data_IF_235333117987
#
_entry.id   IF_235333117987
#
_cell.length_a   1.000
_cell.length_b   1.000
_cell.length_c   1.000
_cell.angle_alpha   90.00
_cell.angle_beta   90.00
_cell.angle_gamma   90.00
#
_symmetry.space_group_name_H-M   'P 1'
#
loop_
_entity.id
_entity.type
_entity.pdbx_description
1 polymer ?
#
# COMPACT_ATOMS: atom_id res chain seq x y z
N UNK A 1 -9.64 11.38 26.94
CA UNK A 1 -9.86 10.41 26.61
C UNK A 1 -9.88 9.77 25.23
N UNK A 2 -9.02 8.88 24.82
CA UNK A 2 -8.68 8.69 23.36
C UNK A 2 -9.85 8.08 22.71
N UNK A 3 -10.19 8.12 21.35
CA UNK A 3 -11.13 7.84 20.32
C UNK A 3 -11.42 5.85 20.94
N UNK A 4 -10.48 5.50 21.16
CA UNK A 4 -10.48 4.01 21.78
C UNK A 4 -11.44 3.82 22.78
N UNK A 5 -11.29 4.64 23.39
CA UNK A 5 -12.05 4.57 24.96
C UNK A 5 -13.29 4.91 24.77
N UNK A 6 -13.83 5.57 23.97
CA UNK A 6 -15.22 6.14 23.61
C UNK A 6 -15.32 4.73 22.67
N UNK A 7 -14.90 4.03 21.57
CA UNK A 7 -14.64 3.07 20.73
C UNK A 7 -15.20 1.67 21.78
N UNK A 8 -14.09 1.26 22.83
CA UNK A 8 -14.33 0.02 23.54
C UNK A 8 -15.40 0.53 24.25
N UNK A 9 -15.68 1.30 25.02
CA UNK A 9 -17.05 1.58 25.92
C UNK A 9 -17.80 1.65 25.38
N UNK A 10 -18.15 1.90 23.76
CA UNK A 10 -19.44 1.90 22.93
C UNK A 10 -19.81 0.54 22.90
N UNK A 11 -18.54 -0.39 22.29
CA UNK A 11 -18.60 -2.14 22.31
C UNK A 11 -19.08 -2.98 23.42
N UNK A 12 -18.22 -2.31 24.24
CA UNK A 12 -18.70 -2.94 25.89
C UNK A 12 -20.48 -2.80 25.86
N UNK A 13 -21.19 -2.13 25.48
CA UNK A 13 -22.44 -1.88 25.29
C UNK A 13 -23.34 -2.75 24.83
N UNK A 14 -22.92 -3.53 23.89
CA UNK A 14 -23.62 -4.38 22.64
C UNK A 14 -23.40 -5.76 22.61
N UNK A 15 -22.68 -6.56 23.49
CA UNK A 15 -22.46 -7.87 23.47
C UNK A 15 -22.17 -8.67 24.76
N UNK A 16 -23.55 -9.35 24.95
CA UNK A 16 -23.17 -10.37 26.02
C UNK A 16 -22.38 -11.68 25.99
N UNK A 17 -21.42 -11.81 25.43
CA UNK A 17 -20.21 -12.97 25.79
C UNK A 17 -19.06 -12.44 25.78
N UNK A 18 -18.91 -12.14 27.33
CA UNK A 18 -17.73 -11.61 27.90
C UNK A 18 -16.37 -12.07 28.07
N UNK A 19 -16.03 -13.23 27.89
CA UNK A 19 -14.78 -13.59 27.92
C UNK A 19 -14.00 -13.70 26.26
N UNK A 20 -14.63 -14.26 25.45
CA UNK A 20 -13.89 -13.90 23.83
C UNK A 20 -13.30 -12.78 23.77
N UNK A 21 -14.73 -11.83 23.46
CA UNK A 21 -14.78 -10.72 23.38
C UNK A 21 -13.52 -9.69 24.36
N UNK A 22 -13.31 -9.86 25.23
CA UNK A 22 -12.25 -9.28 26.11
C UNK A 22 -10.97 -9.59 26.08
N UNK A 23 -10.83 -11.01 25.34
CA UNK A 23 -9.02 -11.50 24.97
C UNK A 23 -8.94 -10.96 23.87
N UNK A 24 -9.92 -10.56 22.55
CA UNK A 24 -9.71 -10.18 21.43
C UNK A 24 -9.38 -8.96 21.63
N UNK A 25 -10.03 -8.12 21.97
CA UNK A 25 -9.86 -6.25 22.91
C UNK A 25 -8.62 -6.46 23.20
N UNK A 26 -7.99 -6.99 24.07
CA UNK A 26 -6.81 -7.02 24.33
C UNK A 26 -5.66 -7.31 23.67
N UNK A 27 -5.85 -8.46 22.62
CA UNK A 27 -4.83 -8.61 22.03
C UNK A 27 -4.92 -7.42 20.53
N UNK A 28 -6.02 -6.93 20.37
CA UNK A 28 -6.30 -5.47 19.47
C UNK A 28 -5.60 -4.57 19.69
N UNK A 29 -5.86 -4.39 21.43
CA UNK A 29 -5.05 -3.33 22.10
C UNK A 29 -3.31 -3.40 22.39
N UNK A 30 -2.67 -4.47 22.39
CA UNK A 30 -1.81 -4.82 22.56
C UNK A 30 -1.26 -4.15 21.21
N UNK A 31 -1.76 -5.06 19.76
CA UNK A 31 -0.94 -4.80 18.73
C UNK A 31 -1.53 -3.33 18.12
N UNK A 32 -2.07 -2.68 18.65
CA UNK A 32 -2.80 -1.56 18.33
C UNK A 32 -1.02 -0.47 19.02
N UNK A 33 -0.76 -0.61 20.29
CA UNK A 33 0.10 0.18 20.79
C UNK A 33 1.51 -0.38 20.26
N UNK A 34 1.77 -1.43 19.98
CA UNK A 34 3.33 -1.56 19.97
C UNK A 34 3.26 -0.98 17.95
N UNK A 35 1.71 -0.91 17.05
CA UNK A 35 2.04 -0.12 16.43
C UNK A 35 2.56 1.19 16.62
N UNK A 36 1.42 1.94 17.30
CA UNK A 36 1.85 3.31 17.54
C UNK A 36 3.37 3.00 18.20
N UNK A 37 3.89 2.90 18.86
CA UNK A 37 5.36 2.98 19.38
C UNK A 37 6.21 2.69 18.40
N UNK A 38 6.23 2.13 17.53
CA UNK A 38 7.15 1.84 16.41
C UNK A 38 6.83 2.68 15.07
N UNK A 39 5.64 3.30 15.14
CA UNK A 39 5.36 4.88 13.99
C UNK A 39 6.29 5.96 15.38
N UNK A 40 6.21 6.01 16.13
CA UNK A 40 7.07 7.09 17.11
C UNK A 40 8.03 6.69 17.45
N UNK A 41 8.87 5.09 17.07
CA UNK A 41 9.95 4.62 17.11
C UNK A 41 10.97 5.47 16.05
N UNK A 42 9.94 5.30 14.68
CA UNK A 42 10.31 5.57 13.61
C UNK A 42 10.45 7.31 13.03
N UNK A 43 9.47 7.91 13.61
CA UNK A 43 9.34 9.76 13.21
C UNK A 43 10.78 9.64 14.07
N UNK A 44 10.96 9.33 15.12
CA UNK A 44 12.47 9.54 15.78
C UNK A 44 13.89 9.57 15.67
N UNK A 45 13.94 8.88 14.41
CA UNK A 45 14.80 8.18 13.78
C UNK A 45 15.95 9.47 12.41
N UNK A 46 16.56 9.75 12.59
CA UNK A 46 17.37 10.44 11.38
C UNK A 46 17.74 9.77 10.54
N UNK A 47 16.94 8.92 10.17
CA UNK A 47 17.57 7.71 8.68
C UNK A 47 16.53 8.08 7.75
N UNK A 48 16.82 8.04 6.18
CA UNK A 48 15.99 7.91 5.01
C UNK A 48 15.88 6.16 5.27
N UNK A 49 16.88 5.44 4.94
CA UNK A 49 16.72 3.92 4.66
C UNK A 49 17.25 3.32 5.73
N UNK A 50 16.49 2.04 6.60
CA UNK A 50 16.73 1.50 7.25
C UNK A 50 17.46 0.92 7.31
N UNK A 51 18.77 0.02 7.89
CA UNK A 51 20.07 -0.74 7.97
C UNK A 51 19.54 -1.61 9.11
N UNK A 52 20.25 -2.90 9.20
CA UNK A 52 20.18 -3.97 10.34
C UNK A 52 20.12 -3.29 11.64
N UNK A 53 20.79 -2.55 11.64
CA UNK A 53 20.48 -2.25 13.51
C UNK A 53 18.92 -1.59 13.72
N UNK A 54 18.48 -0.64 12.70
CA UNK A 54 17.14 -0.26 12.85
C UNK A 54 15.88 -1.50 12.91
N UNK A 55 16.49 -2.02 12.04
CA UNK A 55 15.40 -3.31 11.52
C UNK A 55 15.20 -4.30 12.91
N UNK A 56 16.60 -4.46 13.68
CA UNK A 56 16.44 -5.27 14.83
C UNK A 56 15.80 -4.46 16.01
N UNK A 57 15.89 -3.30 16.23
CA UNK A 57 15.42 -2.38 17.18
C UNK A 57 14.02 -2.19 17.27
N UNK A 58 13.22 -2.66 15.48
CA UNK A 58 11.84 -2.02 15.42
C UNK A 58 10.82 -3.55 15.15
N UNK A 59 11.73 -4.31 15.36
CA UNK A 59 11.41 -6.29 15.05
C UNK A 59 10.98 -5.94 13.68
N UNK A 60 10.95 -5.73 12.48
CA UNK A 60 11.10 -6.08 11.25
C UNK A 60 11.99 -6.61 10.05
N UNK A 61 11.27 -7.42 9.83
CA UNK A 61 11.53 -8.72 8.97
C UNK A 61 11.37 -8.07 7.80
N UNK A 62 12.78 -8.38 6.99
CA UNK A 62 11.77 -8.03 5.27
C UNK A 62 12.42 -9.56 4.38
N UNK A 63 11.50 -9.57 4.09
CA UNK A 63 11.35 -10.85 3.08
C UNK A 63 11.77 -10.63 1.57
N UNK A 64 12.42 -11.72 0.70
CA UNK A 64 12.23 -10.94 -0.72
C UNK A 64 10.92 -11.23 -1.42
N UNK A 65 10.36 -10.54 -2.38
CA UNK A 65 9.00 -10.82 -2.76
C UNK A 65 9.32 -10.76 -4.29
N UNK A 66 9.17 -11.85 -4.55
CA UNK A 66 9.50 -12.41 -5.65
C UNK A 66 7.84 -12.28 -6.65
N UNK A 67 7.64 -10.85 -7.78
CA UNK A 67 6.74 -10.72 -8.37
C UNK A 67 6.50 -11.81 -9.74
N UNK A 68 7.04 -12.52 -10.09
CA UNK A 68 7.00 -13.37 -10.70
C UNK A 68 6.44 -14.65 -10.49
N UNK A 69 6.46 -14.82 -9.42
CA UNK A 69 5.92 -16.63 -8.97
C UNK A 69 7.23 -17.33 -9.14
N UNK A 70 8.30 -17.17 -9.33
CA UNK A 70 9.24 -18.50 -9.93
C UNK A 70 9.59 -18.60 -8.86
N UNK A 71 9.98 -18.23 -7.56
CA UNK A 71 10.20 -19.16 -6.27
C UNK A 71 8.97 -19.46 -5.33
N UNK A 72 8.74 -20.24 -4.71
CA UNK A 72 8.25 -20.64 -3.94
C UNK A 72 8.63 -19.90 -2.14
N UNK A 73 7.98 -19.51 -1.27
CA UNK A 73 8.62 -18.91 0.04
C UNK A 73 8.99 -19.68 0.56
N UNK A 74 10.34 -19.81 1.83
CA UNK A 74 10.90 -20.43 2.53
C UNK A 74 10.15 -20.70 3.79
N UNK A 75 8.66 -19.88 4.11
CA UNK A 75 8.23 -19.53 5.48
C UNK A 75 6.87 -20.32 5.34
N UNK A 76 6.25 -20.29 6.48
CA UNK A 76 4.88 -21.07 6.34
C UNK A 76 4.12 -19.76 6.13
N UNK A 77 2.73 -19.65 4.87
CA UNK A 77 2.00 -18.93 4.27
C UNK A 77 1.25 -18.15 4.89
N UNK A 78 1.38 -18.49 6.51
CA UNK A 78 0.29 -17.24 7.46
C UNK A 78 1.56 -15.89 7.51
N UNK A 79 2.83 -16.75 7.22
CA UNK A 79 4.04 -15.65 8.05
C UNK A 79 4.43 -14.81 6.83
N UNK A 80 3.79 -15.37 5.67
CA UNK A 80 4.60 -14.07 4.24
C UNK A 80 3.52 -13.54 3.85
N UNK A 81 3.57 -12.20 3.76
CA UNK A 81 2.89 -11.17 3.63
C UNK A 81 1.97 -10.83 2.15
N UNK A 82 3.17 -11.69 1.59
CA UNK A 82 2.47 -11.75 0.07
C UNK A 82 1.66 -12.63 -0.02
N UNK A 83 1.26 -14.05 0.43
CA UNK A 83 0.50 -14.76 0.51
C UNK A 83 -1.14 -14.79 1.03
N UNK A 84 -1.31 -13.35 1.61
CA UNK A 84 -2.80 -12.67 1.98
C UNK A 84 -3.44 -12.00 0.37
N UNK A 85 -2.49 -11.60 -0.58
CA UNK A 85 -2.81 -11.07 -2.01
C UNK A 85 -2.86 -12.35 -3.22
N UNK A 86 -3.90 -12.33 -3.79
CA UNK A 86 -3.69 -12.93 -5.15
C UNK A 86 -3.23 -12.49 -6.66
N UNK A 87 -2.32 -12.57 -6.88
CA UNK A 87 -2.32 -11.08 -8.27
C UNK A 87 -3.12 -11.87 -9.16
N UNK A 88 -3.72 -10.60 -9.92
CA UNK A 88 -5.09 -11.38 -11.14
C UNK A 88 -3.98 -12.35 -12.14
N UNK A 89 -4.19 -12.92 -12.81
CA UNK A 89 -3.58 -13.55 -14.20
C UNK A 89 -3.44 -13.09 -14.87
N UNK A 90 -1.79 -13.09 -15.67
CA UNK A 90 -1.48 -12.42 -17.48
C UNK A 90 -2.64 -11.99 -18.57
N UNK A 91 -3.26 -13.51 -18.07
CA UNK A 91 -4.60 -13.82 -19.23
C UNK A 91 -5.73 -12.85 -18.76
N UNK A 92 -6.11 -12.52 -17.43
CA UNK A 92 -6.72 -11.51 -17.18
C UNK A 92 -6.87 -9.91 -17.58
N UNK A 93 -5.47 -9.97 -17.06
CA UNK A 93 -5.52 -8.21 -17.54
C UNK A 93 -4.99 -7.80 -19.48
N UNK A 94 -4.26 -8.86 -19.62
CA UNK A 94 -4.61 -8.86 -21.09
C UNK A 94 -6.14 -8.85 -22.07
N UNK A 95 -7.16 -9.60 -21.21
CA UNK A 95 -8.64 -9.96 -21.76
C UNK A 95 -9.28 -8.63 -21.08
N UNK A 96 -8.50 -8.02 -20.29
CA UNK A 96 -9.23 -6.71 -19.69
C UNK A 96 -8.57 -5.36 -20.00
N UNK A 97 -7.75 -5.69 -20.60
CA UNK A 97 -6.96 -3.99 -21.28
C UNK A 97 -7.89 -3.15 -21.33
N UNK A 98 -6.81 -1.80 -20.91
CA UNK A 98 -7.36 -0.33 -21.02
C UNK A 98 -8.09 0.08 -22.30
N UNK A 99 -8.91 0.71 -22.29
CA UNK A 99 -9.62 0.93 -23.62
C UNK A 99 -9.19 2.55 -24.01
N UNK A 100 -7.77 1.93 -25.37
CA UNK A 100 -7.57 3.14 -25.49
C UNK A 100 -7.90 4.02 -27.06
N UNK A 101 -9.52 3.55 -26.85
CA UNK A 101 -10.40 4.13 -27.91
C UNK A 101 -10.79 5.62 -27.29
N UNK A 102 -10.41 5.93 -26.29
CA UNK A 102 -11.72 6.88 -25.39
C UNK A 102 -10.66 7.98 -25.35
N UNK A 103 -10.40 8.79 -26.14
CA UNK A 103 -9.86 10.08 -26.31
C UNK A 103 -9.53 10.66 -25.24
N UNK A 104 -10.27 10.74 -23.98
CA UNK A 104 -9.70 11.25 -22.59
C UNK A 104 -8.64 10.37 -22.47
N UNK A 105 -8.98 8.94 -22.03
CA UNK A 105 -7.90 8.11 -21.60
C UNK A 105 -6.49 8.03 -22.27
N UNK A 106 -6.66 8.53 -23.88
CA UNK A 106 -5.59 8.65 -24.62
C UNK A 106 -4.61 9.68 -24.32
N UNK A 107 -5.34 11.18 -24.17
CA UNK A 107 -4.53 12.25 -24.07
C UNK A 107 -3.90 12.31 -22.69
N UNK A 108 -4.81 11.62 -21.27
CA UNK A 108 -3.69 11.03 -20.05
C UNK A 108 -2.64 10.49 -20.56
N UNK A 109 -2.39 8.96 -21.37
CA UNK A 109 -1.58 8.76 -21.46
C UNK A 109 -0.69 9.20 -22.04
N UNK A 110 -0.86 10.36 -23.26
CA UNK A 110 0.27 10.90 -23.99
C UNK A 110 1.28 12.19 -23.09
N UNK A 111 -0.16 12.86 -22.21
CA UNK A 111 0.36 14.08 -21.08
C UNK A 111 1.31 13.14 -20.74
N UNK A 112 1.57 11.91 -20.09
CA UNK A 112 2.33 11.26 -18.84
C UNK A 112 3.57 10.82 -19.71
N UNK A 113 3.55 10.22 -20.51
CA UNK A 113 4.65 10.19 -21.66
C UNK A 113 5.56 11.13 -22.10
N UNK A 114 4.66 12.24 -22.52
CA UNK A 114 5.61 13.50 -22.47
C UNK A 114 6.37 14.24 -21.57
N UNK A 115 5.46 14.20 -19.92
CA UNK A 115 6.12 14.58 -18.89
C UNK A 115 7.31 13.71 -18.23
N UNK A 116 7.15 13.02 -18.67
CA UNK A 116 8.58 11.81 -18.14
C UNK A 116 9.77 11.12 -19.02
N UNK A 117 9.31 11.87 -20.43
CA UNK A 117 10.57 12.17 -21.07
C UNK A 117 11.77 12.41 -21.09
N UNK A 118 12.86 11.40 -21.54
CA UNK A 118 14.60 11.93 -21.06
C UNK A 118 14.15 13.66 -21.88
N UNK A 119 14.61 14.82 -21.16
CA UNK A 119 14.83 16.13 -21.59
C UNK A 119 13.86 16.98 -21.37
N UNK A 120 12.40 16.42 -21.23
CA UNK A 120 11.41 17.21 -20.82
C UNK A 120 11.70 18.29 -20.35
N UNK A 121 11.23 19.65 -20.20
CA UNK A 121 11.36 20.85 -19.46
C UNK A 121 10.00 21.50 -19.54
N UNK A 122 9.88 22.29 -18.21
CA UNK A 122 9.00 22.38 -17.92
C UNK A 122 8.56 24.35 -18.24
N UNK A 123 9.90 24.56 -18.87
CA UNK A 123 9.99 25.86 -19.12
C UNK A 123 10.62 25.96 -20.78
N UNK A 124 10.08 26.61 -21.69
CA UNK A 124 10.68 26.71 -23.13
C UNK A 124 12.11 27.82 -23.42
N UNK A 125 12.43 28.69 -22.25
CA UNK A 125 13.28 29.59 -21.87
C UNK A 125 14.47 29.22 -21.23
N UNK A 126 14.69 27.98 -20.62
CA UNK A 126 15.85 27.47 -19.97
C UNK A 126 15.31 26.08 -19.30
N UNK A 127 16.21 25.23 -19.31
CA UNK A 127 15.90 24.13 -19.24
C UNK A 127 15.48 23.60 -17.54
N UNK A 128 14.68 23.56 -17.15
CA UNK A 128 13.92 22.76 -15.92
C UNK A 128 13.41 21.69 -16.22
N UNK A 129 14.00 19.98 -15.46
CA UNK A 129 13.65 19.68 -15.27
C UNK A 129 12.63 19.15 -14.34
N UNK A 130 11.57 18.09 -14.37
CA UNK A 130 11.16 17.37 -13.36
C UNK A 130 11.68 17.27 -12.14
N UNK A 131 11.58 17.49 -11.22
CA UNK A 131 12.07 17.00 -9.81
C UNK A 131 11.99 15.57 -9.85
N UNK A 132 12.57 14.48 -9.02
CA UNK A 132 12.07 13.39 -8.57
C UNK A 132 11.48 12.99 -8.27
N UNK A 133 10.61 14.15 -7.16
CA UNK A 133 9.54 13.47 -6.50
C UNK A 133 8.95 13.83 -7.75
N UNK A 134 8.13 14.63 -8.31
CA UNK A 134 7.47 15.32 -9.63
C UNK A 134 7.02 13.85 -10.15
N UNK A 135 8.09 13.62 -10.59
CA UNK A 135 7.71 12.33 -11.79
C UNK A 135 7.37 11.09 -10.84
N UNK A 136 8.10 10.86 -9.83
CA UNK A 136 7.37 9.70 -8.72
C UNK A 136 5.72 10.05 -8.70
N UNK A 137 5.34 11.36 -8.38
CA UNK A 137 3.51 11.58 -8.43
C UNK A 137 3.02 11.02 -9.45
N UNK A 138 3.32 11.93 -10.79
CA UNK A 138 3.05 11.28 -12.04
C UNK A 138 2.92 10.09 -12.35
N UNK A 139 3.87 9.22 -11.71
CA UNK A 139 4.08 7.85 -12.18
C UNK A 139 2.84 7.17 -11.20
N UNK A 140 2.83 7.54 -10.24
CA UNK A 140 1.26 7.33 -8.99
C UNK A 140 0.03 7.31 -9.37
N UNK A 141 0.04 8.49 -9.62
CA UNK A 141 -1.23 8.96 -10.77
C UNK A 141 -1.77 8.18 -11.59
N UNK A 142 -0.29 8.08 -12.88
CA UNK A 142 -0.48 7.07 -13.87
C UNK A 142 -0.93 5.59 -13.43
N UNK A 143 -0.53 4.79 -12.65
CA UNK A 143 -1.08 3.57 -11.70
C UNK A 143 -2.33 3.58 -11.27
N UNK A 144 -3.30 5.11 -10.74
CA UNK A 144 -4.10 4.99 -10.48
C UNK A 144 -5.32 5.31 -11.73
N UNK A 145 -4.91 5.12 -12.46
CA UNK A 145 -5.85 5.62 -14.03
C UNK A 145 -5.74 3.88 -14.45
N UNK A 146 -4.99 3.05 -14.10
CA UNK A 146 -5.32 1.93 -14.58
C UNK A 146 -6.34 1.32 -13.77
N UNK A 147 -6.50 1.64 -12.68
CA UNK A 147 -7.78 0.85 -11.67
C UNK A 147 -9.18 1.67 -11.99
N UNK A 148 -9.18 3.38 -12.50
CA UNK A 148 -10.39 4.02 -12.40
C UNK A 148 -10.71 3.97 -14.30
N UNK A 149 -9.99 3.54 -15.12
CA UNK A 149 -10.09 3.97 -16.74
C UNK A 149 -11.11 2.63 -17.18
N UNK A 150 -11.70 2.55 -17.98
CA UNK A 150 -12.77 1.92 -18.68
C UNK A 150 -12.13 0.53 -19.10
N UNK A 151 -12.31 -0.55 -19.46
CA UNK A 151 -11.80 -1.93 -19.38
C UNK A 151 -12.45 -2.25 -20.99
N UNK A 152 -12.03 -2.59 -21.86
CA UNK A 152 -12.37 -3.70 -22.92
C UNK A 152 -12.94 -4.96 -22.28
N UNK A 153 -13.81 -5.97 -23.27
CA UNK A 153 -13.93 -6.55 -23.00
C UNK A 153 -15.03 -7.19 -21.72
N UNK A 154 -15.98 -6.05 -21.26
CA UNK A 154 -16.94 -6.07 -20.02
C UNK A 154 -18.02 -5.78 -20.56
N UNK A 155 -18.92 -6.85 -19.92
CA UNK A 155 -20.58 -6.54 -20.00
C UNK A 155 -21.19 -5.46 -20.02
N UNK A 156 -20.42 -4.49 -19.00
CA UNK A 156 -21.16 -3.28 -18.96
C UNK A 156 -20.51 -1.93 -19.30
N UNK A 157 -20.85 -1.12 -20.39
CA UNK A 157 -20.01 0.11 -21.13
C UNK A 157 -18.77 0.63 -20.55
N UNK A 158 -19.28 1.12 -19.23
CA UNK A 158 -18.90 1.61 -18.08
C UNK A 158 -17.33 1.25 -16.88
N UNK A 159 -17.14 -0.38 -17.23
CA UNK A 159 -16.59 -0.79 -15.89
C UNK A 159 -15.15 -0.46 -16.42
N UNK A 160 -14.84 -0.19 -14.69
CA UNK A 160 -13.22 -0.01 -14.61
C UNK A 160 -12.90 -1.30 -13.91
N UNK A 161 -11.46 -1.77 -13.49
CA UNK A 161 -10.79 -2.58 -12.93
C UNK A 161 -11.18 -2.53 -11.61
N UNK A 162 -11.21 -1.30 -11.50
CA UNK A 162 -11.83 -0.85 -9.31
C UNK A 162 -13.51 -1.80 -9.25
N UNK A 163 -14.25 -1.42 -10.81
CA UNK A 163 -15.39 -2.03 -10.39
C UNK A 163 -15.10 -3.42 -10.30
N UNK A 164 -14.48 -4.06 -11.77
CA UNK A 164 -14.81 -5.70 -11.60
C UNK A 164 -13.93 -6.29 -10.00
N UNK A 165 -12.57 -5.62 -9.68
CA UNK A 165 -12.01 -6.45 -8.49
C UNK A 165 -12.76 -5.73 -7.35
N UNK A 166 -13.57 -5.44 -6.94
CA UNK A 166 -14.16 -4.54 -5.84
C UNK A 166 -13.29 -3.69 -4.71
N UNK A 167 -11.90 -3.14 -5.49
CA UNK A 167 -11.36 -2.35 -4.46
C UNK A 167 -11.76 -0.65 -5.28
N UNK A 168 -12.04 -0.05 -3.72
CA UNK A 168 -12.34 1.37 -4.07
C UNK A 168 -11.61 2.37 -3.87
N UNK A 169 -10.91 3.42 -4.20
CA UNK A 169 -10.46 4.40 -3.63
C UNK A 169 -11.44 5.25 -2.46
N UNK A 170 -12.44 5.31 -3.19
CA UNK A 170 -13.46 6.68 -2.52
C UNK A 170 -13.86 5.76 -1.47
N UNK A 171 -13.49 5.27 -0.12
CA UNK A 171 -13.94 4.69 0.63
C UNK A 171 -13.94 5.84 2.00
N UNK A 172 -14.71 5.32 3.13
CA UNK A 172 -14.39 5.95 4.69
C UNK A 172 -13.19 6.11 5.30
N UNK A 173 -11.93 5.39 5.00
CA UNK A 173 -11.10 5.59 5.27
C UNK A 173 -10.11 6.40 4.88
N UNK A 174 -9.83 7.38 6.45
CA UNK A 174 -8.52 8.00 6.31
C UNK A 174 -7.34 7.72 7.30
N UNK A 175 -6.57 8.00 6.93
CA UNK A 175 -5.03 8.17 8.20
C UNK A 175 -6.08 8.55 9.59
N UNK A 176 -5.76 8.39 10.60
CA UNK A 176 -5.76 8.72 12.16
C UNK A 176 -5.52 10.09 12.07
N UNK A 177 -5.71 11.26 12.49
CA UNK A 177 -5.29 12.23 12.79
C UNK A 177 -3.68 12.78 13.20
N UNK A 178 -3.97 11.71 13.85
CA UNK A 178 -2.77 11.97 14.40
C UNK A 178 -1.29 11.16 13.73
N UNK A 179 -1.31 10.70 12.82
CA UNK A 179 -0.54 10.46 11.45
C UNK A 179 -0.42 11.82 10.75
N UNK A 180 -0.98 12.31 10.80
CA UNK A 180 -1.21 13.53 9.51
C UNK A 180 0.23 14.20 9.67
N UNK A 181 1.04 14.28 8.39
CA UNK A 181 2.34 15.51 8.24
C UNK A 181 1.35 16.21 7.44
N UNK A 182 1.24 17.70 8.44
CA UNK A 182 0.88 18.89 8.20
C UNK A 182 2.44 19.72 8.82
N UNK A 183 3.41 19.20 8.81
CA UNK A 183 4.37 20.07 8.84
C UNK A 183 5.25 19.46 7.98
N UNK A 184 6.31 20.43 6.98
CA UNK A 184 7.65 20.34 6.34
C UNK A 184 8.46 20.23 7.35
N UNK A 185 8.72 18.92 7.86
CA UNK A 185 10.03 19.21 8.70
C UNK A 185 11.26 19.29 7.98
N UNK A 186 11.69 20.67 7.89
CA UNK A 186 12.75 21.29 7.26
C UNK A 186 14.20 20.15 7.88
N UNK A 187 13.93 19.18 8.69
CA UNK A 187 15.24 18.50 8.77
C UNK A 187 15.53 17.67 7.75
N UNK A 188 14.62 16.54 7.08
CA UNK A 188 14.78 16.04 6.14
C UNK A 188 14.55 16.32 4.95
N UNK A 189 16.02 16.62 4.42
CA UNK A 189 16.26 16.42 2.65
C UNK A 189 15.47 15.99 1.72
N UNK A 190 14.07 15.39 2.71
CA UNK A 190 13.15 13.71 1.85
C UNK A 190 11.86 13.93 1.76
N UNK A 191 11.18 14.69 0.73
CA UNK A 191 9.67 14.36 1.13
C UNK A 191 8.92 13.21 0.46
N UNK A 192 8.01 13.06 1.29
CA UNK A 192 7.13 11.82 0.84
C UNK A 192 5.80 12.36 1.10
N UNK A 193 4.65 11.48 0.15
CA UNK A 193 3.42 11.79 0.39
C UNK A 193 2.74 10.64 -0.09
N UNK A 194 1.71 9.63 0.72
CA UNK A 194 1.01 9.17 0.36
C UNK A 194 -0.50 9.73 -0.69
N UNK A 195 -0.64 9.21 -1.55
CA UNK A 195 -1.98 9.92 -2.52
C UNK A 195 -2.53 8.87 -2.10
N UNK A 196 -2.99 7.64 -2.31
CA UNK A 196 -4.29 7.11 -2.27
C UNK A 196 -4.56 5.79 -1.87
N UNK A 197 -5.54 5.18 -1.33
CA UNK A 197 -5.69 4.28 -0.74
C UNK A 197 -7.10 3.48 -1.12
N UNK A 198 -6.59 2.21 -1.35
CA UNK A 198 -7.11 1.36 -2.10
C UNK A 198 -8.28 0.03 -0.50
N UNK A 199 -9.25 0.35 -0.56
CA UNK A 199 -10.24 -1.02 -0.05
C UNK A 199 -11.24 -1.26 -0.73
N UNK A 200 -11.18 -2.80 -0.10
CA UNK A 200 -12.32 -3.65 -0.72
C UNK A 200 -13.18 -3.63 -0.38
N UNK A 201 -14.66 -3.10 -1.35
CA UNK A 201 -16.02 -3.05 -0.94
C UNK A 201 -16.90 -4.40 -1.02
N UNK A 202 -16.13 -5.57 -0.72
CA UNK A 202 -16.77 -6.90 -0.66
C UNK A 202 -17.06 -7.16 0.67
N UNK A 203 -18.51 -7.97 0.55
CA UNK A 203 -18.88 -8.16 1.95
C UNK A 203 -19.03 -9.63 2.00
N UNK A 204 -18.90 -10.01 3.52
CA UNK A 204 -18.00 -9.36 4.70
C UNK A 204 -16.58 -8.39 4.33
N UNK A 205 -16.64 -7.53 4.80
CA UNK A 205 -15.67 -6.34 4.87
C UNK A 205 -14.27 -7.16 5.31
N UNK A 206 -13.46 -6.70 4.79
CA UNK A 206 -11.82 -7.10 4.70
C UNK A 206 -10.62 -6.02 5.57
N UNK A 207 -9.92 -6.51 6.16
CA UNK A 207 -9.06 -5.47 7.10
C UNK A 207 -7.89 -5.09 5.67
N UNK A 208 -8.19 -5.76 4.72
CA UNK A 208 -6.72 -5.52 3.73
C UNK A 208 -6.90 -4.29 2.76
N UNK A 209 -5.68 -3.68 2.61
CA UNK A 209 -5.93 -1.99 1.90
C UNK A 209 -4.38 -1.90 1.13
N UNK A 210 -4.65 -1.05 -0.07
CA UNK A 210 -3.54 -1.31 -0.50
C UNK A 210 -3.43 0.85 -0.41
N UNK A 211 -1.96 1.02 -0.76
CA UNK A 211 -1.27 2.15 -0.86
C UNK A 211 -0.36 2.45 -1.79
N UNK A 212 -1.08 4.01 -2.36
CA UNK A 212 -0.09 4.28 -3.40
C UNK A 212 0.79 5.31 -2.53
N UNK A 213 2.17 5.50 -2.91
CA UNK A 213 2.94 6.54 -2.36
C UNK A 213 4.25 6.95 -2.63
N UNK A 214 4.36 8.41 -3.25
CA UNK A 214 5.60 8.56 -4.01
C UNK A 214 6.54 9.31 -2.87
N UNK A 215 7.92 9.51 -3.23
CA UNK A 215 8.95 10.38 -2.65
C UNK A 215 9.89 10.56 -3.76
N UNK A 216 10.97 11.62 -3.03
CA UNK A 216 11.99 11.64 -3.55
C UNK A 216 13.00 10.71 -4.03
N UNK A 217 14.11 11.19 -4.46
CA UNK A 217 15.30 10.07 -5.05
C UNK A 217 15.70 9.28 -3.58
N UNK A 218 16.18 7.94 -4.04
CA UNK A 218 16.27 6.99 -3.06
C UNK A 218 18.04 6.80 -3.16
N UNK A 219 18.76 6.97 -2.13
CA UNK A 219 19.85 6.53 -1.87
C UNK A 219 20.37 5.31 -1.77
N UNK A 220 19.65 4.57 -1.32
CA UNK A 220 19.96 2.73 -0.59
C UNK A 220 18.35 2.19 -1.58
N UNK A 221 18.71 2.02 -2.62
CA UNK A 221 17.44 1.22 -2.96
C UNK A 221 17.56 -0.19 -2.79
N UNK A 222 17.76 -0.46 -2.60
CA UNK A 222 18.26 -2.39 -1.52
C UNK A 222 17.26 -2.02 -0.46
N UNK A 223 17.50 -1.28 0.77
CA UNK A 223 16.79 -1.27 1.58
C UNK A 223 15.64 -0.93 1.89
N UNK A 224 15.10 -0.80 2.65
CA UNK A 224 13.23 -0.12 3.16
C UNK A 224 14.01 1.08 3.61
N UNK A 225 12.87 1.72 3.25
CA UNK A 225 12.83 3.61 3.24
C UNK A 225 12.09 3.50 5.13
N UNK A 226 12.85 4.16 5.42
CA UNK A 226 11.62 5.04 6.92
C UNK A 226 10.25 5.22 6.37
N UNK A 227 10.02 5.92 5.51
CA UNK A 227 8.87 6.90 5.20
C UNK A 227 7.86 5.40 4.43
N UNK A 228 8.14 4.37 4.18
CA UNK A 228 7.15 3.09 3.52
C UNK A 228 7.06 2.15 5.01
N UNK A 229 8.08 2.09 5.95
CA UNK A 229 7.54 1.26 7.06
C UNK A 229 6.66 2.53 7.73
N UNK A 230 6.86 3.79 7.97
CA UNK A 230 6.00 4.46 8.49
C UNK A 230 4.36 4.58 7.90
N UNK A 231 4.24 4.60 6.41
CA UNK A 231 3.03 4.68 5.82
C UNK A 231 2.73 3.15 6.08
N UNK A 232 3.13 2.19 6.02
CA UNK A 232 2.55 0.96 6.41
C UNK A 232 1.74 1.18 7.88
N UNK A 233 2.89 1.30 9.02
CA UNK A 233 2.45 0.94 10.33
C UNK A 233 1.51 2.02 10.59
N UNK A 234 1.09 3.38 10.18
CA UNK A 234 -0.03 4.07 10.04
C UNK A 234 -1.53 3.95 9.77
N UNK A 235 -1.05 3.31 8.47
CA UNK A 235 -1.96 2.76 7.85
C UNK A 235 -3.03 1.17 8.62
N UNK A 236 -2.12 0.55 8.81
CA UNK A 236 -2.81 -0.81 9.83
C UNK A 236 -2.96 -0.33 11.04
N UNK A 237 -2.41 0.41 12.04
CA UNK A 237 -3.25 1.50 12.97
C UNK A 237 -4.41 1.48 13.12
N UNK A 238 -4.11 2.76 11.53
CA UNK A 238 -5.49 3.42 11.39
C UNK A 238 -6.90 2.67 10.90
N UNK A 239 -6.19 1.38 10.21
CA UNK A 239 -7.59 0.49 10.04
C UNK A 239 -8.32 -0.50 10.66
N UNK A 240 -7.09 -0.72 11.66
CA UNK A 240 -7.28 -1.49 13.14
C UNK A 240 -9.02 -0.41 13.76
N UNK A 241 -8.77 0.63 13.73
CA UNK A 241 -9.99 1.50 14.43
C UNK A 241 -11.26 1.66 13.49
N UNK A 242 -11.30 0.69 12.26
CA UNK A 242 -12.54 1.01 12.03
C UNK A 242 -13.58 -0.17 12.92
N UNK A 243 -14.80 0.33 12.58
CA UNK A 243 -15.45 -0.37 13.67
C UNK A 243 -15.99 -1.97 12.18
N UNK A 244 -16.13 -1.79 11.46
CA UNK A 244 -16.27 -3.03 10.70
C UNK A 244 -15.29 -4.28 10.34
N UNK A 245 -14.48 -3.88 11.52
CA UNK A 245 -13.08 -4.56 11.24
C UNK A 245 -12.64 -5.05 12.83
N UNK A 246 -13.23 -4.74 13.60
CA UNK A 246 -13.01 -4.96 14.70
C UNK A 246 -12.84 -6.72 15.33
N UNK A 247 -13.12 -7.62 14.87
CA UNK A 247 -13.07 -9.16 14.30
C UNK A 247 -11.59 -9.77 13.68
N UNK A 248 -10.85 -8.21 13.28
CA UNK A 248 -9.45 -8.80 12.63
C UNK A 248 -8.20 -8.11 13.14
N UNK A 249 -7.39 -8.89 13.70
CA UNK A 249 -5.89 -8.86 14.34
C UNK A 249 -5.11 -8.10 13.39
N UNK A 250 -5.05 -8.99 12.20
CA UNK A 250 -4.05 -8.85 11.11
C UNK A 250 -4.56 -7.73 10.17
N UNK A 251 -4.14 -6.91 9.72
CA UNK A 251 -4.44 -5.68 8.72
C UNK A 251 -3.02 -6.26 7.49
N UNK A 252 -3.27 -6.71 6.46
CA UNK A 252 -2.57 -6.63 5.31
C UNK A 252 -2.47 -5.60 4.58
N UNK A 253 -1.00 -4.93 3.84
CA UNK A 253 -0.53 -3.37 3.65
C UNK A 253 -0.07 -4.25 2.08
N UNK A 254 -0.79 -3.77 0.74
CA UNK A 254 -0.02 -3.73 -0.12
C UNK A 254 0.38 -1.86 -0.19
N UNK A 255 1.61 -1.87 -0.47
CA UNK A 255 2.31 -0.54 -0.77
C UNK A 255 3.06 -0.26 -2.40
N UNK A 256 2.67 0.15 -3.00
CA UNK A 256 3.08 0.37 -3.71
C UNK A 256 4.11 2.23 -3.97
N UNK A 257 5.25 1.72 -3.62
CA UNK A 257 6.36 3.16 -3.51
C UNK A 257 7.00 3.50 -4.40
N UNK A 258 6.56 4.40 -5.14
CA UNK A 258 7.57 5.62 -6.31
C UNK A 258 8.71 6.44 -6.05
N UNK A 259 9.54 6.37 -6.90
CA UNK A 259 10.79 6.78 -6.32
C UNK A 259 11.10 7.57 -7.80
N UNK A 260 11.57 9.09 -8.18
CA UNK A 260 11.74 9.37 -9.55
C UNK A 260 10.68 8.56 -10.62
N UNK A 261 11.72 7.90 -11.23
CA UNK A 261 11.38 6.70 -12.48
C UNK A 261 10.95 5.53 -11.97
N UNK A 262 10.70 5.01 -11.06
CA UNK A 262 11.00 3.53 -10.20
C UNK A 262 9.56 3.23 -9.59
N UNK A 263 9.92 2.22 -9.54
CA UNK A 263 8.41 2.20 -8.29
C UNK A 263 8.85 0.38 -7.80
N UNK A 264 8.53 -0.28 -6.41
CA UNK A 264 8.77 -1.25 -6.05
C UNK A 264 7.06 -1.45 -5.00
N UNK A 265 6.96 -2.88 -4.70
CA UNK A 265 6.02 -3.17 -4.20
C UNK A 265 6.35 -4.07 -3.04
N UNK A 266 6.15 -3.53 -1.76
CA UNK A 266 5.44 -3.55 -0.44
C UNK A 266 4.29 -4.42 0.25
N UNK A 267 4.51 -5.75 0.49
CA UNK A 267 3.50 -6.71 1.08
C UNK A 267 3.77 -6.60 2.68
N UNK A 268 2.87 -6.10 3.33
CA UNK A 268 3.46 -6.34 4.75
C UNK A 268 1.93 -6.85 6.03
N UNK A 269 2.42 -7.52 7.21
CA UNK A 269 1.74 -8.09 8.31
C UNK A 269 2.41 -7.63 9.34
N UNK A 270 1.44 -7.88 10.32
CA UNK A 270 2.07 -7.53 11.77
C UNK A 270 1.52 -9.20 12.31
N UNK A 271 2.32 -9.69 12.89
CA UNK A 271 2.44 -11.15 12.86
C UNK A 271 1.94 -11.57 14.71
N UNK A 272 1.88 -10.56 15.07
CA UNK A 272 2.20 -10.23 16.67
C UNK A 272 3.75 -10.25 17.37
N UNK A 273 4.37 -10.47 16.70
CA UNK A 273 6.21 -10.08 17.55
C UNK A 273 6.33 -9.47 16.98
N UNK A 274 6.38 -9.46 15.37
CA UNK A 274 7.21 -8.77 14.07
C UNK A 274 6.52 -8.24 13.05
N UNK A 275 7.09 -7.09 12.54
CA UNK A 275 6.19 -6.26 11.44
C UNK A 275 7.26 -7.32 9.98
N UNK A 276 6.51 -7.86 9.62
CA UNK A 276 6.79 -9.05 8.23
C UNK A 276 6.52 -7.74 7.00
N UNK A 277 7.61 -7.47 6.27
CA UNK A 277 7.61 -7.05 4.92
C UNK A 277 7.85 -7.87 3.59
N UNK A 278 7.32 -8.21 2.92
CA UNK A 278 8.17 -8.95 1.54
C UNK A 278 8.05 -7.88 0.62
N UNK A 279 9.04 -7.13 0.03
CA UNK A 279 9.97 -6.10 -0.34
C UNK A 279 10.60 -6.63 -2.12
N UNK A 280 9.84 -6.19 -3.23
CA UNK A 280 10.36 -6.26 -4.26
C UNK A 280 11.34 -4.84 -4.25
N UNK A 281 12.52 -5.18 -5.65
CA UNK A 281 13.38 -4.32 -6.31
C UNK A 281 12.26 -3.24 -6.68
N UNK A 282 13.03 -1.97 -6.72
CA UNK A 282 12.62 -1.36 -7.42
C UNK A 282 13.18 -1.81 -9.25
N UNK A 283 11.54 -1.29 -9.76
CA UNK A 283 11.15 -1.88 -11.57
C UNK A 283 11.74 -0.23 -12.01
N UNK A 284 12.44 0.11 -12.80
CA UNK A 284 12.06 1.07 -13.80
C UNK A 284 11.29 1.43 -14.63
N UNK A 285 10.65 2.17 -14.68
CA UNK A 285 9.34 2.52 -15.73
C UNK A 285 10.60 2.94 -17.45
N UNK A 286 10.08 2.55 -18.28
CA UNK A 286 10.57 2.09 -19.56
C UNK A 286 9.72 3.03 -20.31
N UNK A 287 9.96 4.13 -21.40
CA UNK A 287 9.13 4.83 -22.05
C UNK A 287 8.32 3.70 -23.20
N UNK A 288 7.06 3.51 -23.64
CA UNK A 288 6.37 3.13 -23.93
C UNK A 288 5.80 1.64 -23.73
N UNK A 289 6.62 1.19 -22.68
CA UNK A 289 6.61 -0.31 -22.37
C UNK A 289 5.31 -0.82 -21.25
N UNK A 290 4.36 -1.79 -21.66
CA UNK A 290 3.43 -1.66 -21.00
C UNK A 290 3.45 -2.87 -20.10
N UNK A 291 4.79 -4.00 -19.86
CA UNK A 291 5.21 -4.84 -18.84
C UNK A 291 4.85 -4.33 -17.75
N UNK A 292 5.57 -3.34 -17.34
CA UNK A 292 5.52 -2.60 -15.73
C UNK A 292 3.95 -2.61 -15.74
N UNK A 293 3.31 -1.88 -16.56
CA UNK A 293 2.12 -1.14 -16.09
C UNK A 293 1.12 -2.75 -15.69
N UNK A 294 1.15 -3.70 -16.41
CA UNK A 294 0.61 -5.07 -16.66
C UNK A 294 0.89 -6.08 -15.26
N UNK A 295 2.46 -5.84 -14.84
CA UNK A 295 2.46 -6.07 -13.63
C UNK A 295 1.88 -5.46 -12.53
N UNK A 296 1.99 -4.18 -12.45
CA UNK A 296 1.38 -3.83 -11.16
C UNK A 296 -0.16 -3.65 -11.49
N UNK A 297 -0.82 -3.27 -12.20
CA UNK A 297 -2.19 -3.84 -12.67
C UNK A 297 -2.73 -4.97 -11.81
N UNK A 298 -1.72 -6.25 -12.33
CA UNK A 298 -1.81 -7.45 -11.77
C UNK A 298 -1.72 -7.56 -10.02
N UNK A 299 -1.51 -6.78 -9.55
CA UNK A 299 -0.87 -6.60 -8.16
C UNK A 299 -1.50 -5.70 -7.36
N UNK A 300 -1.84 -4.80 -8.25
CA UNK A 300 -3.23 -3.68 -7.40
C UNK A 300 -4.89 -3.83 -7.91
N UNK A 301 -5.09 -4.77 -8.98
CA UNK A 301 -6.14 -5.26 -8.89
C UNK A 301 -6.41 -6.95 -8.26
N UNK A 302 -5.51 -7.18 -7.77
CA UNK A 302 -5.26 -8.71 -6.88
C UNK A 302 -6.42 -9.00 -6.02
N UNK A 303 -6.83 -10.30 -6.11
CA UNK A 303 -7.68 -10.71 -5.19
C UNK A 303 -7.32 -10.75 -3.28
N UNK A 304 -7.63 -11.49 -2.96
CA UNK A 304 -8.17 -11.27 -1.28
C UNK A 304 -7.42 -12.88 -1.27
N UNK A 305 -6.95 -13.17 -0.88
CA UNK A 305 -6.47 -15.03 -0.41
C UNK A 305 -7.78 -15.28 1.14
N UNK A 306 -8.82 -15.97 0.69
CA UNK A 306 -9.44 -16.59 1.49
C UNK A 306 -8.59 -17.48 2.74
N UNK A 307 -8.03 -18.36 2.45
CA UNK A 307 -7.84 -19.32 2.75
C UNK A 307 -6.34 -18.85 4.34
N UNK A 308 -6.37 -17.50 4.21
CA UNK A 308 -5.90 -17.00 5.65
C UNK A 308 -6.31 -16.29 5.97
N UNK A 309 -6.68 -16.46 7.41
CA UNK A 309 -7.36 -15.98 8.34
C UNK A 309 -6.18 -14.79 8.71
N UNK A 310 -7.13 -13.78 9.01
CA UNK A 310 -6.92 -12.22 9.53
C UNK A 310 -7.24 -11.96 11.00
N UNK A 311 -8.57 -13.16 11.35
CA UNK A 311 -8.95 -12.75 12.92
C UNK A 311 -8.27 -13.10 14.17
N UNK A 312 -7.18 -14.00 13.61
CA UNK A 312 -6.37 -14.28 14.73
C UNK A 312 -4.55 -14.56 14.09
N UNK A 313 -3.79 -14.20 15.68
CA UNK A 313 -2.00 -13.88 14.85
C UNK A 313 -1.87 -15.27 14.35
N UNK A 314 -1.19 -15.33 13.60
CA UNK A 314 -0.25 -16.51 13.43
C UNK A 314 0.17 -17.26 14.81
N UNK A 315 0.06 -18.06 14.78
CA UNK A 315 0.76 -18.97 16.22
C UNK A 315 1.79 -19.98 15.82
N UNK A 316 3.11 -19.48 16.48
CA UNK A 316 4.22 -20.44 16.12
C UNK A 316 4.23 -22.13 16.86
#
# INVERSE_FOLDING_TARGET
MSLIQRTIRALRGRFSHIDLSEKLDDQRMEVYTILWDMYQKLRGLNAESLESENLEMLAVHILPLDLTHTTEPAIPRQLDPGAYFIPLSDEFVRHHSMDIRDPETQEDLDITATLLKPGYSKSNSCYRPLSSYSKAGILCDRLAIEMSTRRVNCEEEWTSLSMITKWRWNTNFHLDPTFSYHAPDYRDDYDWSINLFYACSSHPTFPHIKVLMYHSDVKDPELVLKAEVMAIVATMHSRLCTETLLDHLIVPVMLFSFAGCSVRVLIAIYDGQNLRISMSKFMEYSEGSQDLWDLLTRYLGCGINHQLTTKKLPVE
#
